data_IF_695981718558
#
_entry.id   IF_695981718558
#
_cell.length_a   1.000
_cell.length_b   1.000
_cell.length_c   1.000
_cell.angle_alpha   90.00
_cell.angle_beta   90.00
_cell.angle_gamma   90.00
#
_symmetry.space_group_name_H-M   'P 1'
#
loop_
_entity.id
_entity.type
_entity.pdbx_description
1 polymer ?
#
# COMPACT_ATOMS: atom_id res chain seq x y z
N UNK A 1 44.04 16.07 -74.86
CA UNK A 1 44.11 14.77 -73.64
C UNK A 1 44.28 15.39 -72.24
N UNK A 2 43.10 14.62 -71.16
CA UNK A 2 43.10 14.68 -69.97
C UNK A 2 42.20 16.63 -69.73
N UNK A 3 40.87 16.21 -69.29
CA UNK A 3 40.28 16.35 -68.10
C UNK A 3 40.23 17.13 -66.85
N UNK A 4 39.45 17.82 -66.47
CA UNK A 4 37.59 17.51 -66.44
C UNK A 4 37.09 18.48 -65.51
N UNK A 5 35.41 18.64 -66.30
CA UNK A 5 34.34 18.81 -65.46
C UNK A 5 34.49 20.30 -63.90
N UNK A 6 33.75 21.44 -64.93
CA UNK A 6 32.79 22.18 -64.40
C UNK A 6 32.11 21.68 -63.01
N UNK A 7 31.98 23.20 -62.14
CA UNK A 7 30.49 22.72 -61.27
C UNK A 7 30.53 24.08 -60.45
N UNK A 8 29.54 25.28 -61.11
CA UNK A 8 29.39 26.05 -60.68
C UNK A 8 28.47 25.92 -59.70
N UNK A 9 28.13 26.95 -58.64
CA UNK A 9 26.57 27.46 -57.67
C UNK A 9 27.10 28.48 -56.91
N UNK A 10 26.13 29.71 -56.66
CA UNK A 10 26.54 30.54 -56.90
C UNK A 10 26.42 31.37 -55.12
N UNK A 11 27.19 32.46 -54.78
CA UNK A 11 27.44 32.87 -53.13
C UNK A 11 26.04 33.63 -52.63
N UNK A 12 26.16 33.40 -50.70
CA UNK A 12 25.93 34.15 -50.09
C UNK A 12 24.55 35.08 -50.01
N UNK A 13 23.55 34.27 -49.46
CA UNK A 13 22.43 35.01 -49.32
C UNK A 13 22.39 35.30 -47.68
N UNK A 14 22.24 36.56 -47.49
CA UNK A 14 22.06 37.18 -45.98
C UNK A 14 21.37 36.55 -44.62
N UNK A 15 21.97 36.42 -43.42
CA UNK A 15 21.56 35.78 -42.63
C UNK A 15 20.24 37.06 -41.90
N UNK A 16 19.23 35.95 -41.61
CA UNK A 16 18.32 36.59 -40.62
C UNK A 16 18.25 36.05 -39.18
N UNK A 17 18.62 36.98 -38.15
CA UNK A 17 18.30 36.92 -37.06
C UNK A 17 17.13 36.64 -36.49
N UNK A 18 16.29 35.39 -36.41
CA UNK A 18 15.34 34.74 -35.89
C UNK A 18 15.48 34.43 -34.27
N UNK A 19 15.02 34.97 -33.75
CA UNK A 19 15.03 34.48 -32.17
C UNK A 19 14.20 33.73 -32.04
N UNK A 20 13.77 32.25 -32.29
CA UNK A 20 12.94 31.85 -31.91
C UNK A 20 12.88 31.56 -30.53
N UNK A 21 12.67 32.13 -29.43
CA UNK A 21 12.08 31.84 -28.55
C UNK A 21 10.78 30.92 -28.62
N UNK A 22 11.00 29.82 -28.73
CA UNK A 22 10.18 28.68 -28.64
C UNK A 22 9.96 28.84 -27.24
N UNK A 23 9.80 29.91 -26.43
CA UNK A 23 9.07 29.37 -24.80
C UNK A 23 8.62 27.75 -24.68
N UNK A 24 9.52 27.24 -24.71
CA UNK A 24 8.96 25.66 -24.28
C UNK A 24 8.05 25.61 -22.43
N UNK A 25 6.81 25.82 -22.72
CA UNK A 25 6.29 25.88 -21.66
C UNK A 25 5.51 23.90 -21.91
N UNK A 26 6.41 23.53 -21.46
CA UNK A 26 6.51 22.13 -20.90
C UNK A 26 5.58 22.11 -20.10
N UNK A 27 4.60 22.06 -19.83
CA UNK A 27 3.94 21.67 -18.14
C UNK A 27 4.09 20.24 -18.22
N UNK A 28 5.41 20.07 -17.35
CA UNK A 28 6.14 19.46 -16.65
C UNK A 28 5.50 19.74 -15.47
N UNK A 29 4.14 19.19 -14.80
CA UNK A 29 3.80 18.64 -13.86
C UNK A 29 2.17 18.00 -14.48
N UNK A 30 2.18 16.89 -14.62
CA UNK A 30 1.10 15.79 -14.60
C UNK A 30 1.08 15.64 -13.08
N UNK A 31 1.20 16.12 -12.11
CA UNK A 31 0.70 15.52 -11.13
C UNK A 31 -0.36 14.84 -11.02
N UNK A 32 -0.40 13.68 -11.18
CA UNK A 32 -1.24 12.56 -11.50
C UNK A 32 -1.74 12.67 -10.01
N UNK A 33 -2.62 13.69 -9.53
CA UNK A 33 -3.89 13.69 -9.13
C UNK A 33 -4.03 12.47 -8.69
N UNK A 34 -3.93 11.33 -7.84
CA UNK A 34 -4.67 9.85 -7.44
C UNK A 34 -5.70 10.14 -6.59
N UNK A 35 -6.77 10.63 -7.35
CA UNK A 35 -7.97 10.92 -6.77
C UNK A 35 -8.26 9.21 -6.68
N UNK A 36 -8.71 9.19 -4.95
CA UNK A 36 -9.61 7.32 -4.77
C UNK A 36 -8.36 6.43 -4.75
N UNK A 37 -6.87 6.79 -4.63
CA UNK A 37 -6.15 5.30 -5.02
C UNK A 37 -6.65 4.12 -4.34
N UNK A 38 -7.68 4.05 -3.30
CA UNK A 38 -8.26 3.07 -2.07
C UNK A 38 -9.80 2.86 -3.06
N UNK A 39 -10.15 3.53 -4.61
CA UNK A 39 -11.31 2.94 -4.98
C UNK A 39 -11.18 1.62 -5.19
N UNK A 40 -12.47 1.33 -5.06
CA UNK A 40 -12.66 -0.37 -6.08
C UNK A 40 -12.48 -0.09 -7.77
N UNK A 41 -12.44 0.88 -8.43
CA UNK A 41 -12.30 1.27 -9.97
C UNK A 41 -10.77 1.29 -9.70
N UNK A 42 -10.13 2.15 -8.80
CA UNK A 42 -8.53 1.68 -8.48
C UNK A 42 -7.72 1.22 -8.56
N UNK A 43 -8.63 -0.24 -7.44
CA UNK A 43 -8.30 -1.26 -6.89
C UNK A 43 -7.65 -1.97 -8.49
N UNK A 44 -8.47 -2.09 -9.01
CA UNK A 44 -8.25 -2.91 -10.59
C UNK A 44 -6.64 -2.63 -11.27
N UNK A 45 -6.58 -1.21 -11.43
CA UNK A 45 -5.39 -0.77 -11.95
C UNK A 45 -4.31 -0.72 -11.15
N UNK A 46 -4.26 -1.18 -9.84
CA UNK A 46 -3.25 -1.35 -9.55
C UNK A 46 -2.57 -2.99 -10.36
N UNK A 47 -0.99 -2.77 -10.18
CA UNK A 47 -0.32 -4.31 -10.78
C UNK A 47 -0.83 -5.12 -10.37
N UNK A 48 -1.23 -5.86 -11.29
CA UNK A 48 -2.07 -7.53 -10.38
C UNK A 48 -1.03 -8.14 -10.01
N UNK A 49 -1.19 -8.94 -8.83
CA UNK A 49 -0.53 -10.39 -8.16
C UNK A 49 0.58 -9.80 -7.90
N UNK A 50 1.63 -9.08 -7.64
CA UNK A 50 3.42 -9.16 -7.35
C UNK A 50 2.54 -8.50 -5.58
N UNK A 51 2.33 -9.93 -4.87
CA UNK A 51 1.99 -9.61 -3.47
C UNK A 51 3.42 -10.20 -2.63
N UNK A 52 4.16 -9.09 -1.75
CA UNK A 52 4.10 -8.30 -1.04
C UNK A 52 4.39 -6.95 -2.06
N UNK A 53 3.73 -6.07 -2.39
CA UNK A 53 3.70 -4.67 -3.20
C UNK A 53 3.72 -3.50 -2.51
N UNK A 54 4.47 -2.73 -2.71
CA UNK A 54 5.36 -1.69 -2.09
C UNK A 54 4.74 -0.67 -3.29
N UNK A 55 3.99 0.73 -2.81
CA UNK A 55 4.00 1.90 -3.60
C UNK A 55 4.59 2.93 -2.85
N UNK A 56 5.61 3.60 -3.14
CA UNK A 56 5.88 4.94 -3.10
C UNK A 56 5.47 6.22 -3.25
N UNK A 57 4.66 7.38 -3.14
CA UNK A 57 4.32 8.36 -3.95
C UNK A 57 5.07 9.30 -2.94
N UNK A 58 5.95 10.23 -3.63
CA UNK A 58 6.59 12.01 -2.86
C UNK A 58 5.85 12.83 -3.71
N UNK A 59 5.68 13.73 -2.89
CA UNK A 59 5.10 14.88 -3.29
C UNK A 59 5.77 16.52 -2.46
N UNK A 60 5.82 17.37 -2.86
CA UNK A 60 6.52 18.31 -2.11
C UNK A 60 5.49 18.75 -0.77
N UNK A 61 4.79 18.30 -0.36
CA UNK A 61 3.77 18.21 1.13
C UNK A 61 4.41 17.49 1.74
N UNK A 62 5.01 15.90 1.22
CA UNK A 62 5.05 14.84 2.14
C UNK A 62 4.91 13.65 1.41
N UNK A 63 5.79 11.99 1.89
CA UNK A 63 5.72 11.10 1.03
C UNK A 63 4.64 9.93 1.79
N UNK A 64 4.35 9.03 0.94
CA UNK A 64 3.56 8.33 1.40
C UNK A 64 4.47 6.80 0.56
N UNK A 65 5.12 6.08 1.95
CA UNK A 65 4.57 4.39 1.74
C UNK A 65 3.72 3.61 1.93
N UNK A 66 2.94 2.52 0.87
CA UNK A 66 1.90 2.11 1.23
C UNK A 66 2.21 0.72 0.93
N UNK A 67 2.14 -0.40 1.90
CA UNK A 67 2.66 -1.69 1.66
C UNK A 67 1.22 -2.81 1.37
N UNK A 68 1.27 -3.81 0.74
CA UNK A 68 -0.04 -4.34 0.53
C UNK A 68 1.08 -5.80 0.62
N UNK A 69 0.64 -6.37 1.53
CA UNK A 69 1.05 -7.42 2.70
C UNK A 69 0.47 -8.98 2.54
N UNK A 70 0.74 -10.23 2.68
CA UNK A 70 0.23 -11.36 3.00
C UNK A 70 -0.28 -11.00 4.32
N UNK A 71 -1.06 -11.85 4.82
CA UNK A 71 -1.65 -11.88 6.25
C UNK A 71 -0.57 -13.45 6.92
N UNK A 72 0.33 -13.23 7.88
CA UNK A 72 1.15 -14.13 8.40
C UNK A 72 1.09 -12.89 10.43
N UNK A 73 0.98 -14.61 10.86
CA UNK A 73 1.55 -14.56 12.74
C UNK A 73 3.06 -14.91 12.54
N UNK A 74 4.01 -15.12 11.57
CA UNK A 74 5.25 -15.83 12.29
C UNK A 74 6.08 -14.80 11.95
N UNK A 75 6.83 -14.20 13.42
CA UNK A 75 8.40 -13.47 13.02
C UNK A 75 9.02 -13.41 12.11
N UNK A 76 9.38 -14.81 11.58
CA UNK A 76 10.04 -15.19 11.18
C UNK A 76 9.88 -15.27 9.34
N UNK A 77 8.56 -15.12 9.06
CA UNK A 77 8.24 -14.79 7.39
C UNK A 77 9.33 -13.48 7.12
N UNK A 78 9.88 -13.81 5.87
CA UNK A 78 10.38 -13.19 5.12
C UNK A 78 9.61 -11.80 4.70
N UNK A 79 8.42 -11.65 4.51
CA UNK A 79 7.84 -10.47 4.66
C UNK A 79 8.17 -9.27 5.50
N UNK A 80 8.16 -9.67 7.31
CA UNK A 80 8.81 -8.99 8.35
C UNK A 80 10.05 -8.35 7.98
N UNK A 81 11.09 -9.02 7.41
CA UNK A 81 12.16 -8.28 7.76
C UNK A 81 12.84 -7.33 6.55
N UNK A 82 11.81 -7.47 5.47
CA UNK A 82 11.53 -6.43 4.51
C UNK A 82 10.50 -5.07 4.84
N UNK A 83 9.48 -5.28 5.71
CA UNK A 83 8.81 -4.13 6.31
C UNK A 83 9.68 -3.38 7.07
N UNK A 84 10.65 -4.21 8.24
CA UNK A 84 11.31 -3.48 9.16
C UNK A 84 12.22 -2.83 8.17
N UNK A 85 13.11 -3.11 7.13
CA UNK A 85 13.99 -2.28 6.61
C UNK A 85 13.03 -1.36 5.79
N UNK A 86 12.21 -1.62 5.15
CA UNK A 86 11.35 -0.42 4.35
C UNK A 86 11.04 0.63 6.03
N UNK A 87 10.69 0.52 6.97
CA UNK A 87 10.15 1.33 7.83
C UNK A 87 11.74 2.09 8.07
N UNK A 88 12.76 1.48 8.87
CA UNK A 88 13.59 2.05 8.56
C UNK A 88 14.25 3.08 7.62
N UNK A 89 14.29 2.55 6.65
CA UNK A 89 14.80 3.42 5.27
C UNK A 89 13.61 4.59 5.25
N UNK A 90 12.53 5.01 5.57
CA UNK A 90 11.44 5.86 5.28
C UNK A 90 11.02 6.61 6.31
N UNK A 91 11.61 6.03 7.75
CA UNK A 91 11.32 7.05 8.59
C UNK A 91 9.96 7.31 9.26
N UNK A 92 9.38 6.80 8.76
CA UNK A 92 7.59 7.68 8.92
C UNK A 92 7.57 8.18 10.35
N UNK A 93 6.56 9.30 9.88
CA UNK A 93 6.15 10.73 11.16
C UNK A 93 4.73 10.39 11.57
N UNK A 94 4.03 9.33 10.60
CA UNK A 94 2.74 9.00 11.11
C UNK A 94 2.91 7.25 10.64
N UNK A 95 2.21 6.51 11.24
CA UNK A 95 1.42 4.68 11.17
C UNK A 95 0.54 4.92 10.72
N UNK A 96 0.19 3.57 10.06
CA UNK A 96 -1.70 3.51 9.87
C UNK A 96 -1.72 1.98 9.55
N UNK A 97 -2.46 1.69 10.29
CA UNK A 97 -3.21 -0.07 10.19
C UNK A 97 -5.07 0.29 9.51
N UNK A 98 -5.02 -1.13 9.43
CA UNK A 98 -6.22 -1.67 9.08
C UNK A 98 -7.07 -2.31 10.24
N UNK A 99 -8.26 -2.43 10.33
CA UNK A 99 -8.71 -3.46 11.37
C UNK A 99 -9.12 -2.61 12.89
N UNK A 100 -8.18 -2.96 13.64
CA UNK A 100 -7.90 -3.00 14.59
C UNK A 100 -6.53 -2.23 15.44
N UNK A 101 -6.71 -1.00 15.70
CA UNK A 101 -5.24 -0.39 16.32
C UNK A 101 -5.42 -1.69 17.97
N UNK A 102 -4.40 -2.60 17.55
CA UNK A 102 -4.18 -3.59 18.83
C UNK A 102 -2.48 -2.98 19.35
N UNK A 103 -2.67 -3.51 20.98
CA UNK A 103 -1.39 -2.78 21.68
C UNK A 103 -0.57 -3.58 20.99
N UNK A 104 1.07 -2.93 21.14
CA UNK A 104 2.08 -3.44 21.33
C UNK A 104 2.31 -4.52 22.07
N UNK A 105 3.13 -5.88 22.04
CA UNK A 105 3.73 -6.39 23.28
C UNK A 105 4.88 -5.75 23.55
N UNK A 106 5.79 -7.13 24.65
CA UNK A 106 6.79 -6.39 25.42
C UNK A 106 7.76 -6.76 24.41
N UNK A 107 7.98 -7.59 23.07
CA UNK A 107 8.41 -7.49 22.11
C UNK A 107 7.80 -7.70 20.68
N UNK A 108 9.20 -7.41 19.75
CA UNK A 108 8.70 -7.54 18.36
C UNK A 108 7.95 -8.83 18.26
N UNK A 109 8.53 -10.13 17.94
CA UNK A 109 8.30 -10.98 17.94
C UNK A 109 7.18 -11.64 18.79
N UNK A 110 6.68 -11.55 19.90
CA UNK A 110 5.54 -11.46 20.82
C UNK A 110 4.43 -10.61 20.29
N UNK A 111 4.65 -8.91 19.82
CA UNK A 111 3.41 -8.64 19.24
C UNK A 111 3.00 -9.18 17.62
N UNK A 112 3.95 -9.25 16.80
CA UNK A 112 3.72 -10.47 15.40
C UNK A 112 3.00 -11.79 15.77
N UNK A 113 3.34 -12.25 16.71
CA UNK A 113 2.74 -13.77 16.87
C UNK A 113 1.28 -13.92 17.74
N UNK A 114 1.19 -12.92 18.26
CA UNK A 114 -0.37 -12.35 18.85
C UNK A 114 -1.32 -11.33 18.08
N UNK A 115 -0.73 -10.76 16.90
CA UNK A 115 -1.50 -9.94 16.48
C UNK A 115 -1.22 -9.77 14.68
N UNK A 116 -0.44 -10.43 14.62
CA UNK A 116 0.53 -10.54 13.27
C UNK A 116 1.33 -9.35 13.04
N UNK A 117 1.15 -8.76 11.28
CA UNK A 117 1.58 -7.62 10.97
C UNK A 117 1.22 -6.53 11.65
N UNK A 118 -0.11 -6.51 11.83
CA UNK A 118 -0.75 -5.00 12.86
C UNK A 118 -0.15 -4.92 14.34
N UNK A 119 0.24 -6.29 14.43
CA UNK A 119 1.49 -5.73 15.92
C UNK A 119 2.96 -5.66 15.18
N UNK A 120 3.76 -5.70 14.33
CA UNK A 120 4.82 -5.51 13.70
C UNK A 120 4.66 -3.88 14.05
N UNK A 121 3.43 -3.48 12.67
CA UNK A 121 3.35 -1.60 12.80
C UNK A 121 3.13 -0.98 14.13
N UNK A 122 2.18 -1.57 15.20
CA UNK A 122 2.24 -1.15 16.63
C UNK A 122 3.17 -1.37 16.99
N UNK A 123 4.34 -1.76 17.31
CA UNK A 123 5.16 -2.20 17.64
C UNK A 123 6.38 -1.16 16.75
N UNK A 124 6.41 -1.43 16.57
CA UNK A 124 7.34 -0.10 15.46
C UNK A 124 6.85 1.48 15.88
N UNK A 125 5.48 1.57 15.71
CA UNK A 125 5.26 2.70 16.41
C UNK A 125 5.41 3.74 17.45
N UNK A 126 5.53 2.46 18.03
CA UNK A 126 5.48 2.70 19.71
C UNK A 126 6.94 3.21 20.40
N UNK A 127 8.07 2.37 19.60
CA UNK A 127 9.30 1.70 19.64
C UNK A 127 9.70 3.39 19.55
N UNK A 128 9.55 3.89 17.97
CA UNK A 128 9.35 5.26 17.29
C UNK A 128 8.63 6.40 18.37
N UNK A 129 8.24 6.37 18.58
CA UNK A 129 7.15 7.50 19.33
C UNK A 129 6.57 7.92 18.85
N UNK A 130 6.27 7.36 17.42
CA UNK A 130 4.94 7.93 16.39
C UNK A 130 3.60 7.63 16.49
N UNK A 131 2.63 8.25 16.25
CA UNK A 131 1.72 8.08 16.18
C UNK A 131 0.88 7.04 15.14
N UNK A 132 0.40 5.73 15.87
CA UNK A 132 -0.40 4.88 15.03
C UNK A 132 -2.24 5.29 15.10
N UNK A 133 -2.80 5.44 13.83
CA UNK A 133 -3.86 6.02 13.68
C UNK A 133 -5.04 4.42 12.92
N UNK A 134 -6.01 4.23 12.96
CA UNK A 134 -6.54 3.14 11.72
C UNK A 134 -7.08 3.91 10.86
N UNK A 135 -7.43 3.28 9.74
CA UNK A 135 -7.40 3.74 8.42
C UNK A 135 -8.82 3.25 8.06
N UNK A 136 -9.94 2.50 8.89
CA UNK A 136 -10.68 2.10 9.19
C UNK A 136 -11.98 3.14 9.95
N UNK A 137 -13.20 3.27 8.85
CA UNK A 137 -14.17 3.96 9.73
C UNK A 137 -14.43 3.14 11.06
N UNK A 138 -14.60 3.97 11.90
CA UNK A 138 -15.61 3.49 13.37
C UNK A 138 -16.94 3.01 12.58
N UNK A 139 -17.44 1.62 13.71
CA UNK A 139 -18.71 1.06 12.78
C UNK A 139 -20.02 2.29 13.14
N UNK A 140 -20.08 3.46 13.83
CA UNK A 140 -20.73 3.86 14.34
C UNK A 140 -20.30 4.80 12.91
N UNK A 141 -19.28 5.72 12.59
CA UNK A 141 -19.30 6.51 11.23
C UNK A 141 -19.65 5.50 9.52
N UNK A 142 -19.48 4.23 9.74
CA UNK A 142 -19.87 3.59 8.68
C UNK A 142 -20.99 3.56 8.20
N UNK A 143 -21.64 3.15 9.24
CA UNK A 143 -23.47 3.34 9.68
C UNK A 143 -24.09 4.34 8.82
N UNK A 144 -23.45 5.55 9.30
CA UNK A 144 -23.62 6.77 8.88
C UNK A 144 -23.63 7.22 7.85
N UNK A 145 -22.40 7.05 7.26
CA UNK A 145 -22.13 6.90 5.84
C UNK A 145 -23.01 6.17 5.07
N UNK A 146 -23.26 4.89 5.74
CA UNK A 146 -24.12 3.86 4.86
C UNK A 146 -25.93 4.36 4.40
N UNK A 147 -25.71 5.11 5.64
CA UNK A 147 -27.13 5.51 5.54
C UNK A 147 -27.64 6.38 4.63
N UNK A 148 -26.92 7.15 4.00
CA UNK A 148 -26.78 8.03 3.38
C UNK A 148 -27.90 7.19 1.85
N UNK A 149 -27.32 5.58 2.01
CA UNK A 149 -27.42 5.24 0.38
C UNK A 149 -28.43 3.81 0.47
N UNK A 150 -28.78 3.61 2.17
CA UNK A 150 -29.21 2.16 2.45
C UNK A 150 -30.10 2.11 3.39
N UNK A 151 -31.51 1.53 3.40
CA UNK A 151 -32.14 1.62 4.47
C UNK A 151 -31.71 0.52 5.90
N UNK A 152 -31.90 1.15 7.34
CA UNK A 152 -31.31 0.51 8.30
C UNK A 152 -31.13 -1.01 8.48
N UNK A 153 -32.35 -1.43 8.08
CA UNK A 153 -32.50 -3.12 8.35
C UNK A 153 -31.54 -3.37 7.27
N UNK A 154 -30.97 -3.28 6.09
CA UNK A 154 -30.10 -3.61 4.97
C UNK A 154 -28.65 -3.21 5.90
N UNK A 155 -28.62 -2.38 6.21
CA UNK A 155 -27.44 -1.79 7.22
C UNK A 155 -27.22 -2.82 8.48
N UNK A 156 -28.23 -3.20 9.11
CA UNK A 156 -28.17 -4.30 10.10
C UNK A 156 -28.01 -5.58 9.61
N UNK A 157 -28.48 -6.29 8.34
CA UNK A 157 -28.00 -7.26 8.30
C UNK A 157 -26.73 -7.66 7.25
N UNK A 158 -26.36 -6.63 6.56
CA UNK A 158 -25.09 -7.05 6.22
C UNK A 158 -23.95 -7.13 7.49
N UNK A 159 -24.05 -6.43 8.66
CA UNK A 159 -23.07 -6.15 9.43
C UNK A 159 -23.30 -7.86 10.39
N UNK A 160 -24.49 -8.46 10.44
CA UNK A 160 -24.15 -9.22 11.46
C UNK A 160 -23.90 -10.79 10.30
N UNK A 161 -24.29 -10.37 9.25
CA UNK A 161 -23.94 -11.19 8.37
C UNK A 161 -22.60 -11.60 8.44
N UNK A 162 -22.20 -10.59 7.99
CA UNK A 162 -20.48 -9.96 7.73
C UNK A 162 -19.64 -10.80 9.31
N UNK A 163 -20.05 -10.82 10.26
CA UNK A 163 -19.54 -10.94 11.49
C UNK A 163 -19.74 -12.49 11.80
N UNK A 164 -21.05 -12.98 11.28
CA UNK A 164 -21.58 -14.61 11.33
C UNK A 164 -20.14 -15.36 10.45
N UNK A 165 -20.25 -14.56 9.29
CA UNK A 165 -18.63 -15.16 8.31
C UNK A 165 -17.21 -15.30 9.04
N UNK A 166 -17.06 -13.31 9.45
CA UNK A 166 -15.41 -13.78 10.27
C UNK A 166 -15.49 -14.52 11.17
N UNK A 167 -16.28 -14.94 12.45
CA UNK A 167 -16.23 -15.90 13.37
C UNK A 167 -16.40 -16.99 12.45
N UNK A 168 -17.37 -17.55 11.68
CA UNK A 168 -16.64 -18.84 11.04
C UNK A 168 -15.19 -19.31 10.96
N UNK A 169 -14.97 -18.39 9.83
CA UNK A 169 -13.32 -18.60 9.95
C UNK A 169 -12.28 -18.21 10.57
N UNK A 170 -12.65 -17.79 11.95
CA UNK A 170 -11.99 -17.72 13.35
C UNK A 170 -11.86 -18.93 13.73
N UNK A 171 -12.78 -19.77 14.15
CA UNK A 171 -13.53 -21.20 14.55
C UNK A 171 -12.89 -22.15 13.37
N UNK A 172 -13.10 -22.20 12.48
CA UNK A 172 -12.27 -23.17 11.59
C UNK A 172 -10.88 -23.36 11.27
N UNK A 173 -9.98 -21.69 11.84
CA UNK A 173 -8.41 -21.72 11.78
C UNK A 173 -8.02 -22.44 12.81
N UNK A 174 -9.06 -22.22 14.24
CA UNK A 174 -8.55 -22.62 15.71
C UNK A 174 -8.97 -24.48 15.64
N UNK A 175 -9.82 -24.77 14.45
CA UNK A 175 -10.15 -26.31 14.65
C UNK A 175 -8.83 -26.74 14.20
N UNK A 176 -8.37 -26.36 12.69
CA UNK A 176 -7.29 -27.13 12.25
C UNK A 176 -6.14 -26.61 12.86
N UNK A 177 -5.87 -25.57 13.84
CA UNK A 177 -4.87 -25.66 14.61
C UNK A 177 -4.32 -26.60 15.32
N UNK A 178 -5.42 -26.72 16.29
CA UNK A 178 -5.92 -27.85 16.63
C UNK A 178 -5.80 -29.38 16.81
N UNK A 179 -6.34 -29.79 15.60
CA UNK A 179 -6.33 -30.87 14.77
C UNK A 179 -4.52 -31.10 14.13
N UNK A 180 -4.41 -30.54 13.68
CA UNK A 180 -2.85 -30.45 13.33
C UNK A 180 -1.99 -30.62 14.46
N UNK A 181 -1.75 -29.82 15.58
CA UNK A 181 -1.11 -29.91 16.79
C UNK A 181 -1.03 -31.48 17.51
N UNK A 182 -2.53 -32.08 17.85
CA UNK A 182 -2.84 -33.02 17.99
C UNK A 182 -2.26 -34.16 17.45
N UNK A 183 -2.58 -34.55 16.05
CA UNK A 183 -2.08 -34.97 14.77
C UNK A 183 -0.75 -35.33 15.12
N UNK A 184 0.31 -34.53 15.03
CA UNK A 184 1.86 -34.10 14.68
C UNK A 184 2.15 -34.15 16.28
N UNK A 185 2.27 -34.32 16.94
CA UNK A 185 2.47 -34.84 18.45
C UNK A 185 2.13 -36.05 18.94
N UNK A 186 1.11 -36.70 18.47
CA UNK A 186 0.93 -38.06 19.15
C UNK A 186 0.73 -38.97 17.52
N UNK A 187 1.19 -38.60 16.20
CA UNK A 187 2.16 -39.93 15.59
C UNK A 187 3.20 -40.55 16.01
N UNK A 188 2.58 -42.04 16.37
CA UNK A 188 3.68 -42.93 16.70
C UNK A 188 4.88 -43.04 15.43
N UNK A 189 6.01 -42.63 15.83
CA UNK A 189 7.09 -43.32 15.04
C UNK A 189 7.39 -44.24 14.20
#
# INVERSE_FOLDING_TARGET
>A
MSSAKRFQLQPKRRGYFFIFIFLGIVFQTGCVRWVNLFSQDNFYYLPPHEKPFYLELKTPRGELLYCGIFHTNSPDDPQIGQIIKYWEEFQPTLAFCEGKKWPPAATLQESIRRYGEQGLISFLAAQDGIKLKCLDLSLARQAVFLSHYFFPGHIKIYYVLREVVTRRRVVSRRKKEFFMRNFLLNSPG
#
